data_IF_671550108354
#
_entry.id   IF_671550108354
#
_cell.length_a   1.000
_cell.length_b   1.000
_cell.length_c   1.000
_cell.angle_alpha   90.00
_cell.angle_beta   90.00
_cell.angle_gamma   90.00
#
_symmetry.space_group_name_H-M   'P 1'
#
loop_
_entity.id
_entity.type
_entity.pdbx_description
1 polymer ?
#
# COMPACT_ATOMS: atom_id res chain seq x y z
N UNK A 1 -4.94 -9.67 18.78
CA UNK A 1 -3.87 -9.49 17.90
C UNK A 1 -4.30 -9.06 16.56
N UNK A 2 -3.93 -8.01 16.04
CA UNK A 2 -3.83 -7.30 14.84
C UNK A 2 -3.39 -8.54 14.02
N UNK A 3 -3.86 -9.05 13.23
CA UNK A 3 -2.60 -9.74 11.82
C UNK A 3 -1.87 -9.13 11.44
N UNK A 4 -0.26 -9.05 11.49
CA UNK A 4 0.89 -8.49 10.52
C UNK A 4 0.25 -8.83 8.63
N UNK A 5 0.14 -8.19 8.21
CA UNK A 5 -0.01 -8.89 6.75
C UNK A 5 1.47 -8.68 5.99
N UNK A 6 2.07 -9.97 5.73
CA UNK A 6 3.24 -10.35 5.51
C UNK A 6 3.79 -9.74 3.58
N UNK A 7 2.66 -10.31 3.51
CA UNK A 7 2.17 -10.25 1.58
C UNK A 7 1.12 -9.75 1.29
N UNK A 8 1.04 -8.27 1.33
CA UNK A 8 -0.50 -7.82 1.37
C UNK A 8 -0.81 -7.99 -0.37
N UNK A 9 -2.49 -8.18 -0.31
CA UNK A 9 -2.80 -8.76 -1.29
C UNK A 9 -4.04 -7.22 -1.33
N UNK A 10 -4.81 -6.61 -2.27
CA UNK A 10 -5.69 -6.11 -2.66
C UNK A 10 -6.85 -6.62 -2.53
N UNK A 11 -7.95 -6.36 -1.77
CA UNK A 11 -9.23 -6.26 -1.38
C UNK A 11 -9.78 -6.64 -2.94
N UNK A 12 -10.50 -7.90 -3.44
CA UNK A 12 -11.03 -8.17 -4.67
C UNK A 12 -12.24 -6.84 -5.77
N UNK A 13 -12.64 -6.24 -4.59
CA UNK A 13 -13.94 -5.77 -4.97
C UNK A 13 -13.52 -4.18 -4.64
N UNK A 14 -12.06 -3.77 -4.32
CA UNK A 14 -11.36 -2.66 -4.36
C UNK A 14 -11.09 -1.77 -5.74
N UNK A 15 -11.82 -0.72 -5.88
CA UNK A 15 -12.02 -0.07 -7.33
C UNK A 15 -10.69 1.01 -7.59
N UNK A 16 -10.04 1.11 -8.33
CA UNK A 16 -9.14 2.37 -8.43
C UNK A 16 -9.18 3.27 -9.92
N UNK A 17 -9.14 4.49 -9.48
CA UNK A 17 -9.30 5.39 -10.54
C UNK A 17 -7.92 6.55 -10.57
N UNK A 18 -7.03 6.70 -11.51
CA UNK A 18 -6.37 7.50 -11.20
C UNK A 18 -6.85 9.21 -11.45
N UNK A 19 -6.16 10.26 -11.03
CA UNK A 19 -6.26 11.44 -10.82
C UNK A 19 -5.56 12.25 -10.95
N UNK A 20 -4.77 12.80 -12.18
CA UNK A 20 -3.39 13.75 -12.35
C UNK A 20 -2.16 12.39 -11.47
N UNK A 21 -1.89 12.72 -10.37
CA UNK A 21 -0.53 11.85 -9.66
C UNK A 21 -0.95 11.20 -8.72
N UNK A 22 -2.48 11.36 -8.07
CA UNK A 22 -2.92 10.23 -7.29
C UNK A 22 -3.99 9.46 -7.36
N UNK A 23 -3.91 8.10 -6.71
CA UNK A 23 -4.86 7.09 -6.80
C UNK A 23 -6.04 7.30 -5.76
N UNK A 24 -7.57 7.33 -6.67
CA UNK A 24 -8.40 7.09 -5.86
C UNK A 24 -8.78 5.89 -5.18
N UNK A 25 -8.88 5.21 -4.46
CA UNK A 25 -9.19 3.90 -3.89
C UNK A 25 -11.13 3.85 -3.38
N UNK A 26 -12.11 2.78 -4.18
CA UNK A 26 -13.29 3.40 -3.77
C UNK A 26 -13.52 1.36 -3.44
N UNK A 27 -14.28 1.60 -2.28
CA UNK A 27 -14.35 0.40 -1.67
C UNK A 27 -15.63 0.59 -0.54
N UNK A 28 -16.99 -0.71 -0.79
CA UNK A 28 -17.77 -0.28 0.32
C UNK A 28 -18.61 1.35 0.48
N UNK A 29 -18.48 1.72 -0.65
CA UNK A 29 -19.40 3.13 -0.51
C UNK A 29 -18.17 4.31 0.04
N UNK A 30 -16.95 4.01 0.62
CA UNK A 30 -16.17 5.00 1.00
C UNK A 30 -15.06 4.82 -0.15
N UNK A 31 -14.32 6.17 0.13
CA UNK A 31 -12.98 6.47 -0.91
C UNK A 31 -11.47 7.41 -0.22
N UNK A 32 -10.81 7.06 -0.13
CA UNK A 32 -9.39 6.94 0.04
C UNK A 32 -8.33 7.21 -1.24
N UNK A 33 -7.88 8.79 -1.30
CA UNK A 33 -6.96 9.06 -1.93
C UNK A 33 -5.62 8.69 -1.38
N UNK A 34 -4.85 7.99 -2.13
CA UNK A 34 -3.61 7.81 -2.01
C UNK A 34 -2.45 9.10 -3.10
N UNK A 35 -1.35 9.29 -2.24
CA UNK A 35 -0.09 10.02 -3.22
C UNK A 35 0.38 9.42 -3.73
N UNK A 36 1.63 9.46 -4.53
CA UNK A 36 2.40 9.05 -5.24
C UNK A 36 3.10 7.84 -4.35
N UNK A 37 3.58 8.20 -3.44
CA UNK A 37 4.27 6.99 -2.34
C UNK A 37 3.26 5.90 -1.96
N UNK A 38 2.34 5.78 -1.16
CA UNK A 38 1.11 5.40 -1.40
C UNK A 38 0.75 4.57 -2.42
N UNK A 39 0.36 5.36 -3.74
CA UNK A 39 0.12 4.61 -4.87
C UNK A 39 0.68 3.53 -5.18
N UNK A 40 2.54 3.79 -4.75
CA UNK A 40 3.35 2.92 -5.25
C UNK A 40 3.13 1.53 -4.47
N UNK A 41 2.42 1.36 -3.16
CA UNK A 41 2.92 0.49 -2.24
C UNK A 41 1.75 -0.28 -2.70
N UNK A 42 0.88 0.53 -2.65
CA UNK A 42 -0.57 -0.28 -2.94
C UNK A 42 -0.50 -1.20 -4.35
N UNK A 43 0.12 -0.58 -5.36
CA UNK A 43 -0.17 -0.87 -6.53
C UNK A 43 1.41 -2.67 -6.34
N UNK A 44 2.11 -2.78 -5.70
CA UNK A 44 3.00 -3.91 -5.08
C UNK A 44 2.09 -4.93 -4.27
N UNK A 45 0.97 -4.41 -3.69
CA UNK A 45 0.32 -5.05 -2.75
C UNK A 45 -0.65 -6.27 -3.70
N UNK A 46 0.03 -7.62 -3.97
CA UNK A 46 -0.83 -8.69 -5.18
C UNK A 46 -0.38 -9.62 -4.47
N UNK A 47 0.09 -9.99 -3.35
CA UNK A 47 0.13 -11.37 -2.37
C UNK A 47 1.68 -12.00 -2.67
N UNK A 48 2.64 -11.54 -3.54
CA UNK A 48 3.84 -11.89 -4.14
C UNK A 48 5.25 -11.41 -3.07
N UNK A 49 4.86 -10.15 -2.90
CA UNK A 49 5.54 -9.23 -2.11
C UNK A 49 5.43 -9.32 -0.96
N UNK A 50 6.77 -9.55 -0.27
CA UNK A 50 6.29 -9.12 1.49
C UNK A 50 6.39 -7.82 1.36
N UNK A 51 6.29 -6.79 2.77
CA UNK A 51 6.28 -5.35 3.28
C UNK A 51 7.69 -4.85 2.92
N UNK A 52 8.58 -5.91 3.49
CA UNK A 52 10.35 -5.46 2.84
C UNK A 52 10.11 -5.78 1.39
N UNK A 53 10.17 -6.28 0.67
CA UNK A 53 10.14 -6.28 -0.85
C UNK A 53 10.00 -4.99 -1.11
N UNK A 54 8.93 -4.65 -0.79
CA UNK A 54 8.23 -3.18 -0.96
C UNK A 54 8.45 -2.34 -0.99
N UNK A 55 9.08 -2.15 0.49
CA UNK A 55 10.19 -1.02 1.33
C UNK A 55 11.51 -1.16 0.01
N UNK A 56 12.18 -1.82 -0.08
CA UNK A 56 13.28 -1.89 -1.31
C UNK A 56 12.66 -1.17 -2.04
N UNK A 57 11.77 -1.60 -3.02
CA UNK A 57 11.23 -0.73 -4.15
C UNK A 57 11.19 0.96 -4.29
N UNK A 58 10.67 1.09 -2.86
CA UNK A 58 10.15 2.54 -2.22
C UNK A 58 11.78 3.43 -1.99
N UNK A 59 12.62 2.72 -1.03
CA UNK A 59 13.71 3.07 -1.29
C UNK A 59 14.80 3.55 -2.33
N UNK A 60 14.36 2.94 -3.45
CA UNK A 60 15.41 2.50 -4.73
C UNK A 60 14.78 3.78 -5.70
N UNK A 61 13.13 3.98 -5.26
CA UNK A 61 12.52 4.62 -6.26
C UNK A 61 12.43 6.51 -5.68
N UNK A 62 12.44 6.60 -4.53
CA UNK A 62 12.41 8.15 -3.64
C UNK A 62 13.46 8.24 -2.85
N UNK A 63 14.61 7.45 -3.49
CA UNK A 63 16.11 7.93 -2.53
C UNK A 63 16.06 8.19 -1.15
N UNK A 64 15.57 7.36 -0.74
CA UNK A 64 15.16 6.95 0.96
C UNK A 64 15.91 6.15 1.97
N UNK A 65 16.23 6.33 2.77
CA UNK A 65 16.61 4.95 3.65
C UNK A 65 15.85 4.03 3.65
N UNK A 66 16.31 2.72 3.96
CA UNK A 66 15.68 1.44 3.88
C UNK A 66 14.71 1.18 4.66
N UNK A 67 15.24 1.83 6.18
CA UNK A 67 14.79 1.47 7.87
C UNK A 67 13.33 2.71 7.36
N UNK A 68 13.66 3.92 6.68
CA UNK A 68 12.44 5.26 6.77
C UNK A 68 11.62 4.22 5.58
N UNK A 69 11.83 3.95 4.54
CA UNK A 69 10.83 2.96 3.85
C UNK A 69 10.31 1.53 4.47
N UNK A 70 10.68 1.40 5.22
CA UNK A 70 10.01 -0.10 5.61
C UNK A 70 9.14 0.42 7.39
N UNK A 71 9.33 1.49 7.65
CA UNK A 71 8.50 2.37 8.55
C UNK A 71 7.47 2.39 7.47
N UNK A 72 7.63 3.18 6.67
CA UNK A 72 6.41 3.80 5.90
C UNK A 72 5.34 2.69 5.30
N UNK A 73 5.97 1.73 4.57
CA UNK A 73 5.41 0.70 4.05
C UNK A 73 4.79 -0.09 5.34
N UNK A 74 5.56 -0.43 6.29
CA UNK A 74 4.75 -1.06 7.37
C UNK A 74 3.26 -0.51 7.99
N UNK A 75 3.62 0.62 7.83
CA UNK A 75 2.60 1.29 8.65
C UNK A 75 1.86 1.78 7.72
N UNK A 76 1.81 2.13 6.30
CA UNK A 76 0.88 1.76 5.40
C UNK A 76 -0.20 0.91 5.11
N UNK A 77 0.53 -0.31 5.22
CA UNK A 77 0.03 -1.48 4.54
C UNK A 77 -1.00 -2.02 5.87
N UNK A 78 -0.55 -1.79 7.36
CA UNK A 78 -1.43 -1.59 8.25
C UNK A 78 -2.98 -1.26 8.23
N UNK A 79 -2.58 0.08 7.81
CA UNK A 79 -3.40 1.08 7.63
C UNK A 79 -4.66 0.50 6.40
N UNK A 80 -3.99 0.07 5.14
CA UNK A 80 -4.80 -0.48 4.61
C UNK A 80 -5.53 -1.54 4.34
N UNK A 81 -5.07 -2.62 5.79
CA UNK A 81 -5.69 -3.84 6.34
C UNK A 81 -6.47 -3.26 7.15
N UNK A 82 -6.43 -2.24 8.12
CA UNK A 82 -7.96 -1.57 9.11
C UNK A 82 -8.93 -1.38 8.74
N UNK A 83 -8.65 -0.75 7.16
CA UNK A 83 -9.73 0.04 6.30
C UNK A 83 -10.13 -1.15 5.27
N UNK A 84 -9.79 -2.39 5.38
CA UNK A 84 -10.16 -3.59 4.31
C UNK A 84 -9.84 -3.45 3.18
N UNK A 85 -8.71 -2.74 2.52
CA UNK A 85 -8.05 -2.54 1.41
C UNK A 85 -7.64 -3.77 1.05
N UNK A 86 -6.43 -4.22 1.78
CA UNK A 86 -5.69 -5.17 1.37
C UNK A 86 -6.01 -6.28 3.01
N UNK A 87 -5.93 -7.34 2.27
CA UNK A 87 -5.31 -8.64 3.08
C UNK A 87 -4.36 -9.41 2.94
#
# INVERSE_FOLDING_TARGET
>A
MEKEVEKPEKAFDARVSAQGDTLLLVRRGEAYELDAVAGLIWRHCDGTKTVEDIATVIAAEYDVSLDDAKADARELVAQLARMGLVE
#
